data_IF_696312403962
#
_entry.id   IF_696312403962
#
_cell.length_a   1.000
_cell.length_b   1.000
_cell.length_c   1.000
_cell.angle_alpha   90.00
_cell.angle_beta   90.00
_cell.angle_gamma   90.00
#
_symmetry.space_group_name_H-M   'P 1'
#
loop_
_entity.id
_entity.type
_entity.pdbx_description
1 polymer ?
#
# COMPACT_ATOMS: atom_id res chain seq x y z
N UNK A 1 -33.84 67.76 -1.73
CA UNK A 1 -32.56 66.71 -2.09
C UNK A 1 -32.39 66.49 -3.61
N UNK A 2 -31.37 66.70 -3.77
CA UNK A 2 -30.55 67.37 -5.18
C UNK A 2 -30.08 66.13 -5.60
N UNK A 3 -30.21 66.15 -6.95
CA UNK A 3 -29.99 64.49 -7.36
C UNK A 3 -28.74 64.01 -7.44
N UNK A 4 -27.53 64.89 -7.44
CA UNK A 4 -26.28 64.42 -7.09
C UNK A 4 -26.29 63.58 -5.93
N UNK A 5 -26.84 64.28 -4.80
CA UNK A 5 -26.88 63.52 -3.21
C UNK A 5 -27.59 62.03 -3.65
N UNK A 6 -28.35 62.09 -4.43
CA UNK A 6 -29.35 60.73 -4.28
C UNK A 6 -27.91 59.49 -5.54
N UNK A 7 -27.77 60.14 -6.41
CA UNK A 7 -26.46 59.17 -7.49
C UNK A 7 -25.20 59.00 -5.93
N UNK A 8 -24.95 59.61 -5.38
CA UNK A 8 -23.75 59.34 -3.99
C UNK A 8 -24.40 58.06 -3.24
N UNK A 9 -25.41 58.18 -2.91
CA UNK A 9 -26.18 57.78 -2.14
C UNK A 9 -26.89 56.10 -2.55
N UNK A 10 -27.04 56.14 -3.73
CA UNK A 10 -26.77 54.44 -4.49
C UNK A 10 -25.31 54.12 -4.71
N UNK A 11 -24.49 55.20 -5.12
CA UNK A 11 -22.79 54.67 -5.39
C UNK A 11 -22.25 54.05 -3.91
N UNK A 12 -22.88 54.75 -2.67
CA UNK A 12 -22.20 54.31 -1.69
C UNK A 12 -23.24 53.09 -1.04
N UNK A 13 -24.38 52.75 -1.55
CA UNK A 13 -25.20 51.59 -1.14
C UNK A 13 -24.43 50.25 -1.60
N UNK A 14 -23.92 50.64 -2.86
CA UNK A 14 -23.63 49.52 -4.22
C UNK A 14 -22.11 48.79 -3.54
N UNK A 15 -21.45 49.91 -2.95
CA UNK A 15 -20.06 49.73 -2.67
C UNK A 15 -19.94 48.91 -1.09
N UNK A 16 -20.96 49.42 -0.67
CA UNK A 16 -21.45 48.67 0.79
C UNK A 16 -21.97 47.20 0.46
N UNK A 17 -22.34 46.56 -0.42
CA UNK A 17 -23.29 45.59 -0.52
C UNK A 17 -22.01 44.25 -1.26
N UNK A 18 -20.91 45.40 -2.52
CA UNK A 18 -20.00 44.20 -2.85
C UNK A 18 -19.03 43.93 -1.98
N UNK A 19 -19.04 44.82 -0.51
CA UNK A 19 -18.00 44.17 0.54
C UNK A 19 -18.50 43.02 1.26
N UNK A 20 -19.57 42.93 1.59
CA UNK A 20 -20.42 41.60 2.01
C UNK A 20 -20.10 40.51 1.02
N UNK A 21 -20.13 40.71 -0.20
CA UNK A 21 -20.12 39.73 -1.22
C UNK A 21 -18.81 38.79 -1.33
N UNK A 22 -17.60 39.76 -0.56
CA UNK A 22 -15.83 39.79 -1.21
C UNK A 22 -16.04 39.10 0.40
N UNK A 23 -16.84 39.09 1.36
CA UNK A 23 -16.06 38.44 2.87
C UNK A 23 -16.86 36.98 2.96
N UNK A 24 -17.87 36.88 2.30
CA UNK A 24 -18.46 35.37 2.69
C UNK A 24 -17.94 34.57 1.13
N UNK A 25 -17.40 35.30 0.12
CA UNK A 25 -16.78 34.20 -0.59
C UNK A 25 -15.39 33.92 0.09
N UNK A 26 -15.38 34.57 0.92
CA UNK A 26 -13.34 34.02 1.19
C UNK A 26 -13.38 32.88 2.67
N UNK A 27 -15.18 32.65 3.13
CA UNK A 27 -14.91 31.44 4.51
C UNK A 27 -14.81 30.22 3.26
N UNK A 28 -14.91 30.01 2.53
CA UNK A 28 -14.50 28.66 1.21
C UNK A 28 -13.26 27.98 2.02
N UNK A 29 -12.60 28.54 3.21
CA UNK A 29 -11.18 27.90 2.76
C UNK A 29 -11.30 26.28 3.37
N UNK A 30 -10.64 25.96 2.07
CA UNK A 30 -10.67 24.35 1.84
C UNK A 30 -9.40 23.64 2.85
N UNK A 31 -10.15 23.25 3.75
CA UNK A 31 -9.13 22.95 4.45
C UNK A 31 -8.21 20.94 4.40
N UNK A 32 -8.24 20.68 3.10
CA UNK A 32 -7.87 19.76 2.42
C UNK A 32 -6.33 19.36 3.33
N UNK A 33 -6.38 18.28 3.51
CA UNK A 33 -4.42 17.76 4.10
C UNK A 33 -4.27 16.84 3.42
N UNK A 34 -3.11 16.95 2.60
CA UNK A 34 -3.01 15.54 1.38
C UNK A 34 -1.82 15.57 1.58
N UNK A 35 -1.29 14.38 1.35
CA UNK A 35 0.21 13.38 1.11
C UNK A 35 -0.49 13.27 -0.66
N UNK A 36 -0.45 13.70 -1.81
CA UNK A 36 -0.45 12.59 -2.82
C UNK A 36 0.32 11.67 -3.14
N UNK A 37 0.20 10.71 -3.25
CA UNK A 37 0.56 9.51 -3.86
C UNK A 37 1.21 9.97 -5.41
N UNK A 38 0.89 10.37 -6.13
CA UNK A 38 0.83 10.97 -7.53
C UNK A 38 2.10 12.01 -7.85
N UNK A 39 1.28 13.40 -7.07
CA UNK A 39 2.81 14.14 -6.63
C UNK A 39 3.98 14.06 -6.01
N UNK A 40 4.08 12.72 -5.35
CA UNK A 40 5.20 12.45 -4.88
C UNK A 40 5.90 11.13 -5.72
N UNK A 41 5.60 10.69 -6.39
CA UNK A 41 6.14 9.03 -7.17
C UNK A 41 6.38 10.06 -8.61
N UNK A 42 5.57 11.24 -9.54
CA UNK A 42 5.34 11.50 -10.63
C UNK A 42 5.43 13.44 -10.35
N UNK A 43 6.59 13.75 -9.82
CA UNK A 43 6.01 15.77 -9.61
C UNK A 43 6.52 16.68 -11.05
N UNK A 44 6.88 15.44 -12.21
CA UNK A 44 6.51 15.98 -13.53
C UNK A 44 4.88 16.19 -14.15
N UNK A 45 4.30 15.87 -13.04
CA UNK A 45 2.41 15.77 -13.89
C UNK A 45 2.13 14.32 -14.55
N UNK A 46 3.23 13.54 -15.19
CA UNK A 46 2.27 11.86 -15.85
C UNK A 46 2.93 10.74 -15.43
N UNK A 47 2.78 10.02 -15.08
CA UNK A 47 2.78 8.19 -15.09
C UNK A 47 3.51 7.93 -16.55
N UNK A 48 4.83 7.99 -17.05
CA UNK A 48 5.29 7.18 -17.76
C UNK A 48 4.65 5.88 -17.77
N UNK A 49 4.48 5.45 -19.51
CA UNK A 49 3.75 3.88 -19.57
C UNK A 49 5.57 3.04 -19.21
N UNK A 50 4.49 2.18 -18.53
CA UNK A 50 5.67 1.16 -17.78
C UNK A 50 6.78 0.78 -17.62
N UNK A 51 8.05 1.03 -18.28
CA UNK A 51 9.15 0.90 -18.69
C UNK A 51 9.45 -0.74 -19.29
N UNK A 52 9.39 -1.49 -18.23
CA UNK A 52 9.74 -2.56 -17.88
C UNK A 52 9.04 -3.49 -16.88
N UNK A 53 8.74 -5.18 -16.91
CA UNK A 53 7.72 -5.96 -16.01
C UNK A 53 9.52 -6.31 -15.23
N UNK A 54 8.90 -5.92 -13.96
CA UNK A 54 9.84 -5.99 -12.64
C UNK A 54 10.36 -7.60 -12.57
N UNK A 55 11.17 -7.72 -12.59
CA UNK A 55 11.64 -9.32 -11.59
C UNK A 55 12.08 -9.08 -10.25
N UNK A 56 11.20 -10.18 -9.93
CA UNK A 56 11.19 -10.37 -8.33
C UNK A 56 11.50 -12.02 -8.02
N UNK A 57 13.10 -11.04 -7.32
CA UNK A 57 13.64 -12.51 -6.43
C UNK A 57 12.85 -12.74 -5.04
N UNK A 58 12.81 -14.06 -5.11
CA UNK A 58 12.01 -14.14 -3.64
C UNK A 58 13.09 -15.04 -2.47
N UNK A 59 13.14 -14.50 -1.36
CA UNK A 59 12.18 -13.60 -0.77
C UNK A 59 12.40 -12.49 -0.54
N UNK A 60 11.43 -11.64 -0.61
CA UNK A 60 11.81 -10.20 -0.74
C UNK A 60 11.87 -8.80 0.75
N UNK A 61 12.97 -7.96 0.45
CA UNK A 61 13.17 -7.29 1.50
C UNK A 61 12.07 -5.85 1.13
N UNK A 62 10.88 -5.41 1.86
CA UNK A 62 9.95 -4.57 1.37
C UNK A 62 10.24 -3.62 2.58
N UNK A 63 10.60 -2.17 2.02
CA UNK A 63 10.84 -0.61 3.24
C UNK A 63 9.22 -0.68 3.35
N UNK A 64 8.90 0.14 4.18
CA UNK A 64 7.41 0.49 4.37
C UNK A 64 7.35 2.04 4.86
N UNK A 65 7.12 3.15 3.97
CA UNK A 65 7.08 4.71 4.91
C UNK A 65 5.94 5.01 4.51
N UNK A 66 6.00 6.08 5.35
CA UNK A 66 5.00 7.28 5.35
C UNK A 66 5.05 8.46 4.05
N UNK A 67 4.42 8.74 3.37
CA UNK A 67 4.67 10.04 2.47
C UNK A 67 4.48 11.30 3.72
N UNK A 68 6.01 12.05 3.44
CA UNK A 68 5.88 12.96 4.07
C UNK A 68 4.75 13.87 3.40
N UNK A 69 4.03 14.65 4.60
CA UNK A 69 3.12 15.99 4.44
C UNK A 69 3.20 16.89 3.13
N UNK A 70 2.58 17.05 2.21
CA UNK A 70 2.93 18.29 1.51
C UNK A 70 3.10 19.77 2.00
N UNK A 71 4.04 20.40 1.50
CA UNK A 71 4.75 22.16 1.92
C UNK A 71 3.46 22.88 2.82
N UNK A 72 3.64 23.24 3.51
CA UNK A 72 2.59 24.22 4.71
C UNK A 72 1.34 23.61 5.10
N UNK A 73 1.32 22.14 5.39
CA UNK A 73 0.55 21.44 5.61
C UNK A 73 0.75 20.64 7.15
N UNK A 74 0.40 20.99 8.33
CA UNK A 74 0.62 20.49 9.81
C UNK A 74 -0.06 18.66 9.36
N UNK A 75 1.39 17.96 9.79
CA UNK A 75 0.98 16.56 9.80
C UNK A 75 -0.42 16.20 10.78
N UNK A 76 -1.08 15.16 10.72
CA UNK A 76 -2.06 14.88 11.27
C UNK A 76 -1.83 13.73 12.14
N UNK A 77 -0.94 13.53 11.98
CA UNK A 77 -0.46 12.03 12.52
C UNK A 77 0.62 12.16 13.79
N UNK A 78 0.56 12.00 14.67
CA UNK A 78 1.88 12.40 15.37
C UNK A 78 2.92 11.43 15.00
N UNK A 79 4.12 11.27 15.43
CA UNK A 79 5.47 10.21 15.01
C UNK A 79 4.99 8.68 15.48
N UNK A 80 4.21 8.83 16.85
CA UNK A 80 3.65 7.58 17.46
C UNK A 80 2.53 6.79 16.63
N UNK A 81 1.85 7.55 15.76
CA UNK A 81 0.34 6.93 15.43
C UNK A 81 1.02 6.22 13.88
N UNK A 82 1.87 7.06 13.51
CA UNK A 82 2.66 6.35 12.33
C UNK A 82 3.57 5.33 12.68
N UNK A 83 4.44 5.37 13.74
CA UNK A 83 5.26 3.81 14.30
C UNK A 83 4.13 2.97 14.24
N UNK A 84 3.16 3.27 15.12
CA UNK A 84 1.63 2.40 15.38
C UNK A 84 1.54 1.37 14.05
N UNK A 85 1.06 2.36 13.14
CA UNK A 85 0.65 1.60 11.60
C UNK A 85 1.77 0.96 11.12
N UNK A 86 2.94 1.46 11.00
CA UNK A 86 4.17 0.75 10.43
C UNK A 86 4.37 -0.08 10.99
N UNK A 87 4.13 -0.68 12.06
CA UNK A 87 4.35 -1.42 12.72
C UNK A 87 3.20 -2.39 12.97
N UNK A 88 1.69 -2.39 13.09
CA UNK A 88 0.93 -2.96 12.35
C UNK A 88 0.98 -3.78 10.78
N UNK A 89 0.76 -2.90 9.94
CA UNK A 89 1.69 -3.13 8.73
C UNK A 89 2.58 -4.43 8.86
N UNK A 90 3.95 -4.25 9.39
CA UNK A 90 4.51 -4.90 9.27
C UNK A 90 4.26 -6.41 10.10
N UNK A 91 3.83 -6.30 11.36
CA UNK A 91 3.12 -7.74 11.85
C UNK A 91 1.87 -8.13 10.72
N UNK A 92 1.25 -7.62 10.15
CA UNK A 92 0.40 -8.24 9.61
C UNK A 92 0.93 -9.41 8.06
N UNK A 93 1.95 -8.72 7.99
CA UNK A 93 2.86 -9.52 6.63
C UNK A 93 3.90 -9.81 6.93
N UNK A 94 4.31 -9.58 8.24
CA UNK A 94 5.18 -11.07 8.69
C UNK A 94 4.74 -12.34 8.11
N UNK A 95 6.07 -12.66 8.21
CA UNK A 95 6.05 -14.55 8.12
C UNK A 95 5.38 -15.31 6.68
N UNK A 96 5.11 -13.85 5.64
CA UNK A 96 4.29 -14.47 4.16
C UNK A 96 5.56 -14.86 3.34
N UNK A 97 5.30 -16.32 3.23
CA UNK A 97 6.73 -16.92 2.18
C UNK A 97 8.00 -16.74 1.36
N UNK A 98 7.23 -15.16 1.03
CA UNK A 98 7.90 -13.89 -0.51
C UNK A 98 7.87 -13.03 0.10
N UNK A 99 7.75 -12.68 1.72
CA UNK A 99 8.31 -11.85 2.34
C UNK A 99 10.12 -12.32 2.97
N UNK A 100 11.13 -11.66 3.17
CA UNK A 100 12.33 -12.55 3.86
C UNK A 100 11.93 -11.17 5.09
N UNK A 101 11.85 -9.54 5.01
CA UNK A 101 11.93 -8.38 5.92
C UNK A 101 11.05 -7.38 5.85
N UNK A 102 10.41 -6.69 6.46
CA UNK A 102 9.88 -5.53 6.72
C UNK A 102 10.25 -4.21 7.30
N UNK A 103 10.93 -3.46 6.74
CA UNK A 103 11.48 -2.84 7.21
C UNK A 103 10.79 -1.18 7.10
N UNK A 104 10.49 -0.76 8.68
CA UNK A 104 9.75 0.69 8.55
C UNK A 104 10.75 1.66 8.91
N UNK A 105 10.18 2.38 7.62
CA UNK A 105 11.50 4.01 7.15
C UNK A 105 10.71 5.24 7.82
N UNK A 106 11.48 6.20 8.39
CA UNK A 106 10.69 7.45 8.99
C UNK A 106 10.67 8.27 7.57
N UNK A 107 9.45 9.23 7.67
CA UNK A 107 9.24 9.84 6.64
C UNK A 107 10.09 10.61 5.93
N UNK A 108 11.00 11.16 7.19
CA UNK A 108 12.08 12.14 6.94
C UNK A 108 13.14 11.70 5.69
N UNK A 109 13.47 10.61 5.74
CA UNK A 109 14.14 10.04 4.86
C UNK A 109 13.81 10.72 3.13
N UNK A 110 12.52 10.52 3.22
CA UNK A 110 11.54 11.13 1.91
C UNK A 110 11.34 12.64 1.62
N UNK A 111 11.37 13.08 2.97
CA UNK A 111 11.18 14.84 2.45
C UNK A 111 11.73 15.11 1.58
N UNK A 112 13.23 14.83 1.38
CA UNK A 112 14.08 15.60 0.58
C UNK A 112 14.54 15.13 -0.94
N UNK A 113 13.91 13.27 -1.48
CA UNK A 113 13.93 12.68 -2.52
C UNK A 113 12.66 12.01 -2.92
N UNK A 114 12.06 13.24 -3.98
CA UNK A 114 10.46 12.97 -4.47
C UNK A 114 10.95 12.03 -5.64
N UNK A 115 10.12 11.60 -5.86
CA UNK A 115 10.28 10.55 -7.43
C UNK A 115 10.97 9.00 -7.32
N UNK A 116 11.01 8.53 -7.95
CA UNK A 116 11.13 7.11 -8.26
C UNK A 116 12.82 7.11 -8.20
N UNK A 117 13.91 8.33 -8.43
CA UNK A 117 15.14 8.14 -8.12
C UNK A 117 15.21 8.38 -6.68
N UNK A 118 14.63 8.93 -5.46
CA UNK A 118 14.49 9.41 -4.73
C UNK A 118 14.36 7.61 -3.55
N UNK A 119 13.06 7.30 -4.45
CA UNK A 119 13.19 5.78 -3.59
C UNK A 119 14.34 4.94 -3.81
N UNK A 120 14.91 4.80 -5.59
CA UNK A 120 16.07 4.17 -5.78
C UNK A 120 17.53 4.43 -4.98
N UNK A 121 17.46 5.62 -4.40
CA UNK A 121 18.74 5.96 -3.61
C UNK A 121 18.28 5.07 -2.21
N UNK A 122 16.93 5.12 -1.60
CA UNK A 122 16.39 4.62 -0.72
C UNK A 122 17.20 2.65 -0.87
N UNK A 123 16.31 2.39 -1.82
CA UNK A 123 16.81 1.04 -2.16
C UNK A 123 18.13 0.96 -1.72
N UNK A 124 19.01 1.49 -2.35
CA UNK A 124 20.06 1.15 -2.07
C UNK A 124 20.92 0.97 -0.70
N UNK A 125 20.50 2.20 -0.06
CA UNK A 125 20.62 2.34 1.67
C UNK A 125 20.15 1.15 2.37
N UNK A 126 19.11 0.68 2.09
CA UNK A 126 18.50 -0.18 2.91
C UNK A 126 18.60 -1.41 2.41
N UNK A 127 19.02 -1.93 1.25
CA UNK A 127 19.31 -3.14 0.67
C UNK A 127 17.64 -3.64 0.43
N UNK A 128 16.80 -2.66 -0.23
CA UNK A 128 15.47 -3.29 -0.25
C UNK A 128 15.12 -3.50 -1.93
N UNK A 129 14.14 -4.33 -1.76
CA UNK A 129 13.84 -4.94 -3.00
C UNK A 129 12.81 -4.30 -3.82
N UNK A 130 11.48 -3.86 -2.91
CA UNK A 130 10.37 -3.07 -2.56
C UNK A 130 9.96 -2.12 -1.94
N UNK A 131 9.38 -1.07 -2.32
CA UNK A 131 9.26 0.37 -1.43
C UNK A 131 7.74 0.26 -1.06
N UNK A 132 7.18 0.10 -0.21
CA UNK A 132 5.87 0.68 0.49
C UNK A 132 5.66 1.87 1.33
N UNK A 133 4.55 2.38 0.17
CA UNK A 133 4.34 3.66 0.40
C UNK A 133 3.02 3.95 0.74
N UNK A 134 2.66 4.47 2.24
CA UNK A 134 1.47 4.76 2.29
C UNK A 134 1.29 6.14 2.67
N UNK A 135 -0.07 6.58 2.09
CA UNK A 135 -0.44 7.99 1.75
C UNK A 135 -1.39 8.21 2.81
N UNK A 136 -2.09 9.29 3.19
CA UNK A 136 -3.38 9.37 3.77
C UNK A 136 -3.75 11.24 2.86
N UNK A 137 -5.15 11.28 3.10
CA UNK A 137 -5.98 12.28 3.01
C UNK A 137 -7.04 12.05 3.77
N UNK A 138 -7.37 13.31 4.45
CA UNK A 138 -8.41 13.53 5.63
C UNK A 138 -8.88 15.14 4.76
N UNK A 139 -10.44 14.99 5.50
CA UNK A 139 -11.25 16.40 4.71
C UNK A 139 -11.88 16.02 5.70
N UNK A 140 -11.87 17.38 6.83
CA UNK A 140 -12.71 17.81 7.73
C UNK A 140 -13.81 18.78 7.16
N UNK A 141 -15.25 18.77 7.20
CA UNK A 141 -15.94 19.89 6.58
C UNK A 141 -16.48 20.51 7.43
N UNK A 142 -16.97 21.59 8.02
CA UNK A 142 -17.59 22.07 8.75
C UNK A 142 -18.92 23.07 8.33
N UNK A 143 -19.43 23.53 7.00
CA UNK A 143 -20.36 23.90 6.56
C UNK A 143 -20.91 23.44 5.51
N UNK A 144 -22.28 23.02 5.72
CA UNK A 144 -23.27 22.36 4.37
C UNK A 144 -23.29 22.33 3.11
N UNK A 145 -22.97 21.40 2.12
CA UNK A 145 -23.54 21.81 1.08
C UNK A 145 -23.31 19.92 0.12
N UNK A 146 -24.06 19.32 -0.17
CA UNK A 146 -24.18 18.19 -0.73
C UNK A 146 -23.55 18.16 -2.51
N UNK A 147 -22.08 18.56 -1.93
CA UNK A 147 -21.31 19.01 -3.66
C UNK A 147 -20.34 17.15 -3.28
N UNK A 148 -20.69 16.67 -4.25
CA UNK A 148 -19.75 15.79 -4.31
C UNK A 148 -17.98 15.91 -4.59
N UNK A 149 -17.10 15.07 -4.06
CA UNK A 149 -15.88 15.68 -4.30
C UNK A 149 -15.08 14.66 -5.36
N UNK A 150 -14.79 15.03 -6.22
CA UNK A 150 -13.43 14.14 -7.26
C UNK A 150 -12.44 14.22 -6.97
N UNK A 151 -11.80 12.75 -6.94
CA UNK A 151 -10.25 13.19 -6.13
C UNK A 151 -9.44 12.20 -7.84
N UNK A 152 -8.39 12.62 -8.38
CA UNK A 152 -7.45 12.18 -9.20
C UNK A 152 -7.14 10.93 -8.41
N UNK A 153 -6.85 9.81 -8.55
CA UNK A 153 -6.12 8.86 -7.92
C UNK A 153 -5.09 8.50 -9.02
N UNK A 154 -3.95 7.53 -8.86
CA UNK A 154 -3.21 6.83 -10.21
C UNK A 154 -4.24 6.04 -10.93
N UNK A 155 -5.45 5.04 -10.72
CA UNK A 155 -5.99 4.92 -11.70
C UNK A 155 -7.54 5.37 -11.57
N UNK A 156 -7.91 6.48 -11.18
CA UNK A 156 -9.25 7.08 -11.65
C UNK A 156 -9.94 7.90 -10.93
N UNK A 157 -10.85 8.99 -11.58
CA UNK A 157 -10.94 9.84 -10.01
C UNK A 157 -12.28 9.26 -9.17
N UNK A 158 -12.14 9.60 -8.27
CA UNK A 158 -12.65 8.93 -6.77
C UNK A 158 -13.84 9.53 -6.40
N UNK A 159 -15.03 9.62 -6.31
CA UNK A 159 -16.25 10.20 -5.98
C UNK A 159 -16.31 10.29 -4.33
N UNK A 160 -16.53 10.88 -3.41
CA UNK A 160 -17.02 10.71 -1.96
C UNK A 160 -18.17 12.11 -1.76
N UNK A 161 -19.22 11.68 -0.98
CA UNK A 161 -20.63 11.79 -0.55
C UNK A 161 -20.37 13.67 0.03
N UNK A 162 -21.02 14.33 -0.15
CA UNK A 162 -20.52 15.32 0.43
C UNK A 162 -21.86 15.60 1.58
N UNK A 163 -21.53 15.49 3.26
CA UNK A 163 -22.73 15.36 3.85
C UNK A 163 -21.64 16.40 5.15
N UNK A 164 -22.85 17.29 6.37
CA UNK A 164 -22.28 18.34 6.95
C UNK A 164 -22.00 17.91 8.70
N UNK A 165 -20.49 18.39 8.09
CA UNK A 165 -19.74 17.47 10.20
C UNK A 165 -19.30 16.45 10.42
N UNK A 166 -18.46 16.37 8.74
CA UNK A 166 -18.24 14.77 8.56
C UNK A 166 -16.90 14.64 7.96
N UNK A 167 -16.04 14.01 8.86
CA UNK A 167 -14.71 13.31 8.84
C UNK A 167 -14.42 12.66 7.98
N UNK A 168 -14.10 12.60 6.85
CA UNK A 168 -13.50 11.39 5.66
C UNK A 168 -12.45 11.10 5.32
N UNK A 169 -11.80 9.85 5.63
CA UNK A 169 -10.33 9.39 5.42
C UNK A 169 -10.36 8.71 4.43
N UNK A 170 -9.53 8.95 3.97
CA UNK A 170 -8.59 8.05 3.11
C UNK A 170 -7.16 7.37 3.18
N UNK A 171 -6.91 6.61 3.22
CA UNK A 171 -5.19 5.41 3.74
C UNK A 171 -5.00 4.96 2.14
N UNK A 172 -4.17 5.44 1.51
CA UNK A 172 -3.96 4.71 0.08
C UNK A 172 -2.46 3.90 0.65
N UNK A 173 -1.99 2.62 0.38
CA UNK A 173 -0.62 1.96 -0.07
C UNK A 173 -0.76 1.48 -0.93
N UNK A 174 0.68 2.25 -1.59
CA UNK A 174 1.09 1.44 -2.98
C UNK A 174 2.54 0.80 -2.55
N UNK A 175 2.36 -0.37 -3.52
CA UNK A 175 3.89 -1.06 -3.30
C UNK A 175 4.57 -1.11 -4.66
N UNK A 176 5.94 -0.22 -4.96
CA UNK A 176 6.46 -0.07 -5.99
C UNK A 176 7.92 -0.17 -6.49
N UNK A 177 8.47 -0.79 -7.12
CA UNK A 177 9.58 -1.36 -7.63
C UNK A 177 10.36 0.02 -8.30
N UNK A 178 11.17 0.73 -7.49
CA UNK A 178 11.93 1.62 -8.24
C UNK A 178 12.73 1.88 -9.11
N UNK A 179 13.42 0.96 -9.14
CA UNK A 179 14.71 0.65 -10.17
C UNK A 179 13.92 0.61 -11.33
N UNK A 180 12.40 -0.11 -11.43
CA UNK A 180 11.65 -0.52 -13.01
C UNK A 180 10.17 1.02 -13.33
N UNK A 181 10.29 1.47 -12.51
CA UNK A 181 9.55 2.52 -12.02
C UNK A 181 8.19 1.93 -12.13
N UNK A 182 8.06 1.01 -11.50
CA UNK A 182 6.32 0.03 -11.74
C UNK A 182 5.99 -0.40 -10.25
N UNK A 183 4.60 0.08 -10.32
CA UNK A 183 3.62 -0.60 -9.67
C UNK A 183 3.27 -1.52 -9.48
N UNK A 184 3.39 -2.11 -8.41
CA UNK A 184 3.50 -3.25 -7.80
C UNK A 184 1.97 -4.08 -7.45
N UNK A 185 1.75 -2.81 -6.73
CA UNK A 185 0.88 -3.81 -5.89
C UNK A 185 0.04 -2.40 -5.29
N UNK A 186 -1.43 -2.19 -5.22
CA UNK A 186 -1.69 -0.55 -4.53
C UNK A 186 -3.30 -1.56 -3.41
N UNK A 187 -3.59 -1.49 -2.48
CA UNK A 187 -4.85 -1.04 -2.15
C UNK A 187 -5.27 0.34 -1.11
N UNK A 188 -6.43 0.51 -0.84
CA UNK A 188 -6.93 1.71 0.24
C UNK A 188 -7.73 1.13 0.78
N UNK A 189 -7.96 2.09 1.72
CA UNK A 189 -8.85 1.97 3.13
C UNK A 189 -9.36 3.29 3.50
N UNK A 190 -10.60 3.54 3.28
CA UNK A 190 -11.54 4.88 3.97
C UNK A 190 -12.50 4.88 5.15
N UNK A 191 -12.57 5.62 5.69
CA UNK A 191 -13.55 5.78 6.97
C UNK A 191 -14.40 6.93 7.07
N UNK A 192 -15.40 7.16 7.35
CA UNK A 192 -16.72 8.23 7.55
C UNK A 192 -16.67 8.37 8.62
N UNK A 193 -16.57 9.50 9.55
CA UNK A 193 -17.29 9.40 10.90
C UNK A 193 -17.83 10.82 11.06
N UNK A 194 -19.48 10.87 11.47
CA UNK A 194 -20.26 11.66 11.46
C UNK A 194 -20.52 12.65 12.79
N UNK A 195 -20.77 13.62 13.35
CA UNK A 195 -21.08 13.61 15.01
C UNK A 195 -21.30 15.22 14.73
N UNK A 196 -21.84 15.33 16.15
CA UNK A 196 -22.53 17.17 16.46
C UNK A 196 -21.41 17.28 17.15
N UNK A 197 -21.31 19.00 16.92
CA UNK A 197 -20.27 19.50 18.68
C UNK A 197 -20.80 20.69 19.03
N UNK A 198 -20.61 21.31 20.37
CA UNK A 198 -20.59 22.82 20.32
C UNK A 198 -19.84 23.89 19.34
N UNK A 199 -19.84 24.76 19.13
CA UNK A 199 -18.76 25.48 18.44
C UNK A 199 -17.67 25.58 19.35
N UNK A 200 -17.33 25.91 20.27
CA UNK A 200 -16.39 26.03 21.50
C UNK A 200 -15.68 24.69 21.75
N UNK A 201 -16.01 23.64 21.23
CA UNK A 201 -15.14 22.15 21.26
C UNK A 201 -14.89 21.86 20.16
N UNK A 202 -15.72 22.35 18.72
CA UNK A 202 -15.30 21.90 17.27
C UNK A 202 -14.19 21.44 17.21
N UNK A 203 -13.31 22.41 17.64
CA UNK A 203 -11.59 21.89 16.97
C UNK A 203 -10.90 20.83 17.63
N UNK A 204 -11.51 20.64 19.00
CA UNK A 204 -11.08 19.10 19.70
C UNK A 204 -11.45 18.30 19.33
N UNK A 205 -13.03 18.09 18.93
CA UNK A 205 -13.56 17.04 18.64
C UNK A 205 -13.15 16.74 17.26
N UNK A 206 -13.02 17.92 16.03
CA UNK A 206 -12.47 17.65 14.73
C UNK A 206 -11.09 16.64 14.83
N UNK A 207 -10.42 17.32 15.74
CA UNK A 207 -9.15 16.66 15.74
C UNK A 207 -9.03 14.73 16.36
N UNK A 208 -9.87 14.34 17.64
CA UNK A 208 -10.13 13.46 17.78
C UNK A 208 -10.84 12.55 16.82
N UNK A 209 -11.69 13.10 16.22
CA UNK A 209 -12.44 11.97 15.25
C UNK A 209 -11.83 12.34 14.08
N UNK A 210 -10.81 13.03 13.45
CA UNK A 210 -9.69 13.03 12.74
C UNK A 210 -8.76 11.82 12.88
N UNK A 211 -8.46 11.40 14.32
CA UNK A 211 -7.17 10.47 14.39
C UNK A 211 -8.09 8.97 14.81
N UNK A 212 -8.99 9.15 14.63
CA UNK A 212 -9.94 7.57 14.75
C UNK A 212 -9.97 7.15 13.04
N UNK A 213 -10.92 8.46 12.57
CA UNK A 213 -11.47 8.23 10.61
C UNK A 213 -9.68 7.53 10.42
N UNK A 214 -8.88 8.00 10.81
CA UNK A 214 -7.11 7.88 10.19
C UNK A 214 -7.28 6.19 10.26
N UNK A 215 -6.87 5.99 12.03
CA UNK A 215 -6.59 4.97 12.26
C UNK A 215 -7.79 3.52 11.68
N UNK A 216 -8.72 4.00 11.17
CA UNK A 216 -10.19 2.59 10.96
C UNK A 216 -9.99 2.75 9.63
N UNK A 217 -9.37 3.63 9.06
CA UNK A 217 -9.09 4.08 7.43
C UNK A 217 -7.88 2.80 6.79
N UNK A 218 -7.14 3.06 8.29
CA UNK A 218 -5.30 2.50 7.91
C UNK A 218 -5.98 0.54 8.32
N UNK A 219 -6.76 0.67 9.28
CA UNK A 219 -7.36 -0.76 9.05
C UNK A 219 -8.04 -1.62 7.99
N UNK A 220 -9.08 -0.78 7.65
CA UNK A 220 -9.53 -1.36 6.84
C UNK A 220 -8.37 -1.44 5.31
N UNK A 221 -7.68 -0.78 4.78
CA UNK A 221 -6.61 -0.50 4.40
C UNK A 221 -5.89 -1.82 4.39
N UNK A 222 -5.21 -2.30 5.38
CA UNK A 222 -4.65 -3.73 5.87
C UNK A 222 -5.67 -4.53 5.53
N UNK A 223 -6.47 -4.76 5.97
CA UNK A 223 -6.87 -5.90 5.41
C UNK A 223 -7.65 -6.01 4.04
N UNK A 224 -7.98 -4.82 3.49
CA UNK A 224 -7.91 -4.52 1.65
C UNK A 224 -6.68 -5.04 1.13
N UNK A 225 -5.54 -4.55 1.21
CA UNK A 225 -4.58 -5.20 0.61
C UNK A 225 -3.88 -6.39 1.45
N UNK A 226 -4.59 -7.36 1.95
CA UNK A 226 -4.11 -8.59 2.56
C UNK A 226 -5.20 -9.12 1.21
N UNK A 227 -6.14 -9.28 0.66
CA UNK A 227 -7.32 -9.48 -0.40
C UNK A 227 -6.31 -9.18 -1.30
N UNK A 228 -6.11 -8.15 -1.45
CA UNK A 228 -5.39 -7.27 -2.91
C UNK A 228 -4.22 -8.50 -2.92
N UNK A 229 -3.05 -9.06 -2.42
CA UNK A 229 -2.23 -9.63 -1.93
C UNK A 229 -2.40 -10.88 -2.28
N UNK A 230 -3.55 -11.52 -1.56
CA UNK A 230 -3.89 -13.07 -1.94
C UNK A 230 -4.34 -13.15 -3.72
N UNK A 231 -4.98 -12.44 -4.01
CA UNK A 231 -5.25 -11.88 -5.43
C UNK A 231 -4.27 -11.98 -6.32
N UNK A 232 -3.11 -11.34 -6.26
CA UNK A 232 -1.84 -11.07 -7.05
C UNK A 232 -1.26 -11.85 -6.82
N UNK A 233 -1.42 -13.37 -5.81
CA UNK A 233 -0.83 -14.24 -5.95
C UNK A 233 -1.32 -15.41 -6.77
N UNK A 234 -2.53 -14.85 -6.75
CA UNK A 234 -3.22 -15.82 -7.63
C UNK A 234 -2.77 -15.42 -9.19
N UNK A 235 -2.88 -14.16 -9.52
CA UNK A 235 -2.30 -14.31 -11.06
C UNK A 235 -1.01 -14.15 -11.39
N UNK A 236 -0.02 -14.10 -9.92
CA UNK A 236 0.99 -14.75 -10.46
C UNK A 236 1.35 -16.37 -10.66
N UNK A 237 0.47 -17.19 -10.12
CA UNK A 237 0.40 -18.36 -10.13
C UNK A 237 -0.07 -18.83 -11.78
N UNK A 238 -0.79 -17.99 -12.17
CA UNK A 238 -1.72 -18.07 -13.58
C UNK A 238 -0.59 -17.68 -14.63
N UNK A 239 0.12 -17.04 -14.21
CA UNK A 239 1.27 -16.67 -15.28
C UNK A 239 0.43 -15.09 -16.01
N UNK A 240 -0.56 -14.77 -15.13
CA UNK A 240 -1.20 -13.12 -15.69
C UNK A 240 -0.44 -12.06 -14.97
N UNK A 241 0.12 -12.36 -14.16
CA UNK A 241 0.65 -10.90 -13.24
C UNK A 241 1.93 -10.28 -14.10
N UNK A 242 1.80 -8.84 -14.34
CA UNK A 242 2.57 -8.36 -14.89
C UNK A 242 4.02 -7.86 -14.12
N UNK A 243 4.16 -9.28 -13.68
CA UNK A 243 5.75 -9.44 -12.94
C UNK A 243 6.12 -10.61 -12.98
N UNK A 244 7.33 -10.48 -13.02
CA UNK A 244 8.85 -12.02 -13.33
C UNK A 244 9.06 -12.07 -12.12
N UNK A 245 8.46 -13.43 -11.78
CA UNK A 245 8.71 -14.10 -10.17
C UNK A 245 10.30 -15.17 -10.33
N UNK A 246 11.42 -14.92 -10.14
CA UNK A 246 12.81 -15.38 -9.40
C UNK A 246 12.92 -15.85 -8.09
N UNK A 247 13.31 -17.23 -8.20
CA UNK A 247 13.17 -18.38 -6.83
C UNK A 247 14.58 -18.02 -7.08
N UNK A 248 15.38 -17.02 -5.80
CA UNK A 248 17.05 -16.98 -5.79
C UNK A 248 17.04 -19.14 -5.14
N UNK A 249 17.58 -19.40 -6.05
CA UNK A 249 17.83 -20.98 -5.87
C UNK A 249 18.22 -21.63 -4.82
N UNK A 250 17.17 -22.60 -4.37
CA UNK A 250 17.50 -23.33 -2.82
C UNK A 250 18.14 -24.74 -3.55
N UNK A 251 18.92 -24.97 -4.29
CA UNK A 251 19.42 -26.16 -4.80
C UNK A 251 19.01 -27.57 -4.19
N UNK A 252 18.26 -28.08 -4.57
CA UNK A 252 17.08 -29.69 -4.55
C UNK A 252 17.84 -30.59 -5.23
N UNK A 253 19.30 -30.68 -5.64
CA UNK A 253 19.30 -31.85 -6.53
C UNK A 253 19.85 -33.49 -5.62
N UNK A 254 20.33 -33.14 -4.30
CA UNK A 254 20.44 -34.03 -3.58
C UNK A 254 19.36 -34.80 -3.06
N UNK A 255 18.44 -34.65 -2.94
CA UNK A 255 16.97 -35.39 -2.89
C UNK A 255 16.80 -36.17 -4.13
N UNK A 256 16.85 -36.18 -4.99
CA UNK A 256 16.90 -37.10 -6.64
C UNK A 256 18.22 -38.12 -6.35
N UNK A 257 19.70 -37.46 -5.97
CA UNK A 257 20.31 -38.19 -5.80
C UNK A 257 19.93 -39.64 -4.83
N UNK A 258 19.46 -39.01 -3.66
CA UNK A 258 19.07 -39.19 -2.22
C UNK A 258 18.03 -40.86 -2.65
N UNK A 259 17.13 -40.61 -3.77
CA UNK A 259 16.08 -41.18 -3.80
C UNK A 259 16.26 -42.03 -4.99
N UNK A 260 17.45 -41.59 -6.19
CA UNK A 260 18.15 -42.61 -6.86
C UNK A 260 19.01 -44.01 -6.20
N UNK A 261 19.76 -43.23 -5.00
CA UNK A 261 20.56 -44.60 -3.58
C UNK A 261 19.59 -45.22 -3.53
N UNK A 262 18.33 -44.69 -2.70
CA UNK A 262 17.56 -45.44 -1.87
C UNK A 262 16.99 -46.77 -3.14
N UNK A 263 16.38 -46.43 -3.98
CA UNK A 263 16.27 -47.16 -5.42
C UNK A 263 17.03 -48.18 -5.88
N UNK A 264 18.43 -48.02 -5.72
CA UNK A 264 19.34 -48.82 -5.89
C UNK A 264 19.59 -50.03 -4.97
N UNK A 265 19.28 -49.01 -3.83
CA UNK A 265 19.82 -49.96 -2.53
C UNK A 265 18.53 -50.68 -2.16
N UNK A 266 17.53 -50.65 -2.65
CA UNK A 266 16.43 -51.69 -2.33
C UNK A 266 16.43 -52.40 -3.37
N UNK A 267 16.38 -52.34 -4.68
CA UNK A 267 16.85 -53.06 -5.83
C UNK A 267 17.77 -53.90 -5.44
N UNK A 268 19.04 -53.55 -5.04
CA UNK A 268 20.27 -54.90 -4.49
C UNK A 268 19.91 -55.49 -3.83
N UNK A 269 19.00 -54.73 -2.25
CA UNK A 269 18.16 -56.04 -1.65
C UNK A 269 17.46 -56.63 -1.80
N UNK A 270 16.67 -57.01 -3.06
CA UNK A 270 15.55 -57.26 -3.58
C UNK A 270 16.22 -58.60 -3.88
N UNK A 271 17.04 -58.30 -5.04
CA UNK A 271 18.35 -59.15 -5.98
C UNK A 271 18.89 -60.23 -5.19
N UNK A 272 19.16 -59.62 -3.92
CA UNK A 272 20.13 -60.57 -3.40
C UNK A 272 19.06 -61.35 -2.31
N UNK A 273 18.26 -61.02 -2.20
CA UNK A 273 16.68 -61.94 -1.87
C UNK A 273 16.21 -63.24 -2.42
N UNK A 274 15.97 -62.47 -3.43
CA UNK A 274 16.11 -63.85 -5.01
C UNK A 274 16.93 -64.59 -5.18
N UNK A 275 17.68 -64.35 -4.95
CA UNK A 275 19.53 -65.51 -5.19
C UNK A 275 19.10 -66.45 -4.42
N UNK A 276 19.23 -65.76 -2.93
CA UNK A 276 19.07 -67.12 -1.82
C UNK A 276 17.60 -67.97 -2.24
N UNK A 277 16.31 -67.59 -2.85
CA UNK A 277 15.23 -68.13 -2.55
C UNK A 277 15.28 -69.23 -3.76
N UNK A 278 16.60 -68.92 -4.76
CA UNK A 278 16.92 -70.02 -5.92
C UNK A 278 17.95 -70.96 -5.66
N UNK A 279 18.85 -70.70 -4.80
CA UNK A 279 20.04 -71.69 -4.01
C UNK A 279 19.40 -73.02 -3.65
N UNK A 280 18.52 -72.26 -2.46
CA UNK A 280 17.57 -73.58 -2.10
C UNK A 280 16.98 -74.82 -2.54
N UNK A 281 16.87 -74.13 -4.02
CA UNK A 281 15.70 -74.98 -4.64
C UNK A 281 17.02 -75.69 -5.61
N UNK A 282 17.98 -76.00 -5.32
CA UNK A 282 18.68 -76.58 -6.50
C UNK A 282 19.70 -77.85 -5.01
N UNK A 283 19.23 -78.26 -3.88
CA UNK A 283 19.47 -79.10 -3.18
C UNK A 283 18.42 -80.28 -2.75
N UNK A 284 17.47 -80.36 -3.57
CA UNK A 284 16.76 -81.74 -3.38
C UNK A 284 16.54 -82.03 -4.78
N UNK A 285 17.38 -83.18 -5.23
CA UNK A 285 17.30 -84.18 -6.20
C UNK A 285 17.77 -84.93 -5.51
N UNK A 286 17.35 -86.14 -5.02
CA UNK A 286 17.53 -87.68 -4.15
C UNK A 286 18.20 -88.47 -5.43
N UNK A 287 19.49 -88.83 -5.84
CA UNK A 287 19.98 -89.66 -7.04
C UNK A 287 18.86 -90.75 -6.80
N UNK A 288 18.68 -91.76 -7.33
CA UNK A 288 18.44 -93.15 -7.66
C UNK A 288 19.34 -93.87 -7.35
N UNK A 289 19.61 -94.77 -6.43
CA UNK A 289 20.54 -95.85 -6.36
C UNK A 289 19.89 -97.11 -6.91
N UNK A 290 20.68 -97.53 -7.90
CA UNK A 290 20.19 -99.08 -8.64
C UNK A 290 20.04 -100.08 -7.69
#
# INVERSE_FOLDING_TARGET
>A
MNWTRKVALVLLGTLLLAGCAGMFARHGERHGRSSSLVEFLYPGGTPPAAVATPVLELPLAVGVAFLPPAQGHMALLDEADKARILEKVRQRFAGRAFVREIVPIPDYYLSGQRGFEGLAALQRLYGLDLVALLSYDQVARQQGNELSLAYLTIVGAYLFPGTSQDVNTLVDMAVVHPATRSLVLRAAGMDSRQGISTEVRAPERLRERGRESLLAAADRMVENFDAELAAFEGRVRQGTARVEVVHAGGGGSLDLLLLILAALAVALRLAARVSFAHADLRLQVPQVRQ
#
